data_IF_946805641278
#
_entry.id   IF_946805641278
#
_cell.length_a   1.000
_cell.length_b   1.000
_cell.length_c   1.000
_cell.angle_alpha   90.00
_cell.angle_beta   90.00
_cell.angle_gamma   90.00
#
_symmetry.space_group_name_H-M   'P 1'
#
loop_
_entity.id
_entity.type
_entity.pdbx_description
1 polymer ?
#
# COMPACT_ATOMS: atom_id res chain seq x y z
N UNK A 1 19.73 16.98 -0.08
CA UNK A 1 19.42 15.73 1.18
C UNK A 1 19.74 15.10 -0.07
N UNK A 2 19.47 13.61 0.56
CA UNK A 2 17.98 12.59 0.41
C UNK A 2 18.18 11.70 -0.88
N UNK A 3 19.37 11.06 -1.21
CA UNK A 3 19.40 9.83 -1.53
C UNK A 3 18.94 8.80 -0.59
N UNK A 4 19.54 8.42 0.65
CA UNK A 4 19.40 7.91 1.73
C UNK A 4 17.58 7.62 2.27
N UNK A 5 17.24 9.14 2.05
CA UNK A 5 16.12 9.46 2.73
C UNK A 5 14.78 8.82 1.89
N UNK A 6 15.33 8.97 0.30
CA UNK A 6 14.63 8.60 -0.94
C UNK A 6 14.21 6.61 -0.37
N UNK A 7 15.50 6.68 -0.44
CA UNK A 7 15.53 4.97 -0.21
C UNK A 7 14.69 4.59 0.63
N UNK A 8 14.31 5.10 2.33
CA UNK A 8 13.44 4.97 3.13
C UNK A 8 12.03 5.36 2.51
N UNK A 9 11.39 5.89 1.60
CA UNK A 9 10.26 6.17 0.96
C UNK A 9 9.75 4.83 0.61
N UNK A 10 10.87 4.29 -0.54
CA UNK A 10 10.60 3.17 -1.11
C UNK A 10 10.74 2.00 -0.69
N UNK A 11 11.17 1.98 0.51
CA UNK A 11 11.82 0.87 1.52
C UNK A 11 10.26 0.89 2.59
N UNK A 12 9.23 2.22 2.78
CA UNK A 12 8.08 2.11 3.44
C UNK A 12 6.94 1.98 2.47
N UNK A 13 6.87 1.83 1.21
CA UNK A 13 6.22 1.91 0.34
C UNK A 13 5.87 0.30 0.02
N UNK A 14 6.95 -0.68 0.59
CA UNK A 14 7.27 -2.16 0.08
C UNK A 14 8.02 -2.12 -1.32
N UNK A 15 8.65 -1.51 -1.53
CA UNK A 15 8.96 -1.48 -2.98
C UNK A 15 10.21 -3.53 -3.20
N UNK A 16 9.84 -4.24 -3.58
CA UNK A 16 10.58 -5.43 -3.84
C UNK A 16 12.70 -5.02 -3.86
N UNK A 17 12.98 -5.68 -2.91
CA UNK A 17 14.74 -5.66 -2.68
C UNK A 17 15.53 -5.58 -4.31
N UNK A 18 14.58 -6.38 -4.83
CA UNK A 18 15.19 -6.85 -6.43
C UNK A 18 15.00 -5.38 -7.26
N UNK A 19 13.67 -4.80 -6.99
CA UNK A 19 13.37 -3.51 -7.27
C UNK A 19 14.37 -1.85 -6.94
N UNK A 20 14.80 -2.09 -5.47
CA UNK A 20 15.70 -1.29 -4.91
C UNK A 20 17.05 -1.63 -5.75
N UNK A 21 17.55 -2.69 -5.78
CA UNK A 21 18.56 -3.20 -6.53
C UNK A 21 18.84 -2.49 -8.16
N UNK A 22 18.15 -2.80 -8.79
CA UNK A 22 17.85 -2.15 -10.06
C UNK A 22 18.11 -0.57 -10.34
N UNK A 23 17.22 0.15 -9.37
CA UNK A 23 17.70 1.39 -9.62
C UNK A 23 18.44 1.80 -8.97
N UNK A 24 19.24 1.42 -7.92
CA UNK A 24 20.48 1.66 -7.35
C UNK A 24 21.37 1.29 -8.27
N UNK A 25 21.72 0.37 -9.41
CA UNK A 25 22.32 0.60 -9.98
C UNK A 25 22.18 1.36 -11.56
N UNK A 26 20.85 1.23 -11.48
CA UNK A 26 20.54 2.96 -12.59
C UNK A 26 20.70 3.63 -12.35
N UNK A 27 21.09 4.53 -11.07
CA UNK A 27 21.23 5.47 -10.82
C UNK A 27 23.11 5.23 -10.78
N UNK A 28 23.66 4.24 -10.56
CA UNK A 28 24.99 4.39 -10.40
C UNK A 28 25.46 4.62 -11.93
N UNK A 29 24.90 4.70 -12.94
CA UNK A 29 24.90 4.73 -14.45
C UNK A 29 24.99 5.84 -14.85
N UNK A 30 24.46 7.23 -13.89
CA UNK A 30 24.17 8.07 -14.34
C UNK A 30 23.22 8.62 -15.00
N UNK A 31 23.36 10.37 -15.44
CA UNK A 31 21.93 11.12 -15.96
C UNK A 31 21.46 10.07 -17.65
N UNK A 32 22.22 9.37 -17.71
CA UNK A 32 21.55 8.70 -19.24
C UNK A 32 20.16 7.72 -18.76
N UNK A 33 20.65 7.63 -17.42
CA UNK A 33 19.06 6.47 -16.95
C UNK A 33 17.90 6.95 -16.17
N UNK A 34 18.20 8.52 -16.51
CA UNK A 34 16.87 9.64 -15.92
C UNK A 34 15.92 8.82 -16.23
N UNK A 35 15.66 8.39 -17.58
CA UNK A 35 14.34 7.92 -18.46
C UNK A 35 13.31 6.88 -17.83
N UNK A 36 14.87 5.69 -17.05
CA UNK A 36 14.68 4.57 -17.20
C UNK A 36 14.51 4.27 -15.29
N UNK A 37 15.15 5.09 -14.81
CA UNK A 37 14.83 5.54 -13.25
C UNK A 37 13.16 6.03 -13.15
N UNK A 38 12.83 7.55 -13.40
CA UNK A 38 11.55 7.42 -13.82
C UNK A 38 10.16 6.48 -14.21
N UNK A 39 10.54 5.93 -15.61
CA UNK A 39 9.29 4.94 -15.36
C UNK A 39 9.35 3.47 -14.50
N UNK A 40 10.25 3.19 -13.32
CA UNK A 40 10.41 2.12 -12.77
C UNK A 40 9.61 3.01 -11.57
N UNK A 41 9.59 4.13 -11.14
CA UNK A 41 9.30 4.82 -9.98
C UNK A 41 7.58 4.82 -10.50
N UNK A 42 7.37 4.80 -11.77
CA UNK A 42 5.65 4.95 -11.99
C UNK A 42 5.21 4.01 -11.76
N UNK A 43 5.43 2.90 -12.47
CA UNK A 43 5.32 1.54 -12.16
C UNK A 43 5.01 1.55 -10.81
N UNK A 44 5.93 1.75 -10.23
CA UNK A 44 5.90 1.03 -8.19
C UNK A 44 4.18 2.38 -7.81
N UNK A 45 4.30 3.18 -8.21
CA UNK A 45 3.44 4.37 -7.80
C UNK A 45 1.83 3.71 -8.23
N UNK A 46 1.86 3.26 -9.60
CA UNK A 46 0.73 2.95 -9.80
C UNK A 46 0.59 1.45 -8.95
N UNK A 47 1.20 0.38 -8.96
CA UNK A 47 1.11 -0.96 -7.75
C UNK A 47 0.77 -0.62 -6.35
N UNK A 48 1.37 0.85 -5.88
CA UNK A 48 0.80 1.22 -4.47
C UNK A 48 -0.81 1.32 -4.23
N UNK A 49 -0.81 2.23 -5.25
CA UNK A 49 -2.22 3.31 -5.88
C UNK A 49 -3.16 1.95 -6.13
N UNK A 50 -2.58 0.62 -6.94
CA UNK A 50 -3.65 -0.34 -6.50
C UNK A 50 -3.63 -0.94 -5.70
N UNK A 51 -2.89 -1.38 -4.64
CA UNK A 51 -2.90 -1.82 -2.86
C UNK A 51 -3.70 -1.34 -2.38
N UNK A 52 -3.67 0.35 -2.43
CA UNK A 52 -4.71 0.77 -1.31
C UNK A 52 -5.96 0.84 -2.07
N UNK A 53 -6.42 1.02 -3.15
CA UNK A 53 -7.64 0.51 -3.20
C UNK A 53 -8.42 -0.77 -3.18
N UNK A 54 -7.65 -2.13 -3.41
CA UNK A 54 -7.64 -2.89 -3.12
C UNK A 54 -7.99 -3.49 -0.83
N UNK A 55 -6.92 -2.10 -0.21
CA UNK A 55 -6.32 -2.48 1.25
C UNK A 55 -8.28 -1.86 1.83
N UNK A 56 -8.60 -0.39 1.05
CA UNK A 56 -9.62 0.49 1.29
C UNK A 56 -11.12 -0.54 1.06
N UNK A 57 -10.93 -1.15 -0.43
CA UNK A 57 -12.40 -2.04 -0.11
C UNK A 57 -12.51 -3.58 0.97
N UNK A 58 -11.55 -4.36 1.09
CA UNK A 58 -11.07 -4.89 2.26
C UNK A 58 -11.42 -4.55 3.44
N UNK A 59 -11.07 -3.07 3.68
CA UNK A 59 -11.72 -2.56 4.88
C UNK A 59 -13.17 -2.18 5.42
N UNK A 60 -13.59 -1.71 3.70
CA UNK A 60 -15.69 -2.02 4.03
C UNK A 60 -16.25 -3.16 4.46
N UNK A 61 -15.95 -3.95 3.81
CA UNK A 61 -16.11 -5.68 3.65
C UNK A 61 -15.89 -5.54 5.48
N UNK A 62 -14.62 -5.58 6.14
CA UNK A 62 -14.86 -5.79 7.58
C UNK A 62 -15.56 -5.02 8.20
N UNK A 63 -15.55 -3.42 7.68
CA UNK A 63 -17.02 -2.62 8.42
C UNK A 63 -18.23 -2.91 8.70
N UNK A 64 -18.41 -3.58 7.25
CA UNK A 64 -19.96 -3.76 6.82
C UNK A 64 -20.23 -5.26 7.89
N UNK A 65 -18.62 -6.26 7.95
CA UNK A 65 -18.82 -7.37 9.44
C UNK A 65 -19.53 -7.12 10.74
N UNK A 66 -18.90 -6.19 11.26
CA UNK A 66 -18.57 -5.59 12.28
C UNK A 66 -20.00 -4.98 12.76
N UNK A 67 -20.34 -4.04 11.84
CA UNK A 67 -21.86 -3.51 11.61
C UNK A 67 -23.35 -4.44 12.30
N UNK A 68 -22.66 -5.73 11.13
CA UNK A 68 -23.74 -6.62 10.95
C UNK A 68 -23.61 -7.58 12.44
N UNK A 69 -22.47 -7.88 13.02
CA UNK A 69 -22.61 -8.60 14.23
C UNK A 69 -22.97 -7.45 15.72
N UNK A 70 -22.41 -6.38 15.71
CA UNK A 70 -23.53 -5.31 16.63
C UNK A 70 -24.74 -5.54 16.21
N UNK A 71 -25.59 -5.37 15.13
CA UNK A 71 -26.92 -5.02 15.09
C UNK A 71 -27.40 -6.76 15.91
N UNK A 72 -27.00 -8.05 15.63
CA UNK A 72 -27.15 -9.38 15.92
C UNK A 72 -27.32 -9.20 17.15
N UNK A 73 -25.90 -8.57 18.08
CA UNK A 73 -25.98 -8.18 19.81
C UNK A 73 -27.01 -7.56 20.22
N UNK A 74 -27.36 -6.46 19.66
CA UNK A 74 -28.62 -5.70 20.47
C UNK A 74 -29.75 -6.35 19.85
N UNK A 75 -30.32 -7.12 18.98
CA UNK A 75 -31.27 -8.24 18.51
C UNK A 75 -31.19 -9.27 19.60
N UNK A 76 -30.34 -9.67 20.14
CA UNK A 76 -29.97 -10.92 20.92
C UNK A 76 -30.72 -10.07 22.35
N UNK A 77 -29.69 -9.28 23.05
CA UNK A 77 -30.15 -8.55 24.16
C UNK A 77 -31.72 -8.38 24.05
N UNK A 78 -32.11 -7.86 23.17
CA UNK A 78 -33.34 -7.04 23.46
C UNK A 78 -34.85 -8.76 24.01
N UNK A 79 -34.09 -9.99 22.98
CA UNK A 79 -34.81 -11.14 22.94
C UNK A 79 -35.04 -12.11 24.20
N UNK A 80 -33.91 -11.70 24.97
CA UNK A 80 -33.51 -12.11 26.19
C UNK A 80 -33.94 -11.27 27.60
N UNK A 81 -34.15 -10.14 27.20
CA UNK A 81 -34.37 -9.16 28.11
C UNK A 81 -36.15 -8.91 27.87
N UNK A 82 -37.32 -9.72 27.56
CA UNK A 82 -38.34 -9.59 27.02
C UNK A 82 -38.67 -10.96 27.65
#
# INVERSE_FOLDING_TARGET
MAWVQFLVVLRELDIPIREMKRYSDLRGQGPSTVHERRLMLEAHRSRVEAQMRKLSGNLEKIAGKIKYYKEMEEEWVIKTNS
#
